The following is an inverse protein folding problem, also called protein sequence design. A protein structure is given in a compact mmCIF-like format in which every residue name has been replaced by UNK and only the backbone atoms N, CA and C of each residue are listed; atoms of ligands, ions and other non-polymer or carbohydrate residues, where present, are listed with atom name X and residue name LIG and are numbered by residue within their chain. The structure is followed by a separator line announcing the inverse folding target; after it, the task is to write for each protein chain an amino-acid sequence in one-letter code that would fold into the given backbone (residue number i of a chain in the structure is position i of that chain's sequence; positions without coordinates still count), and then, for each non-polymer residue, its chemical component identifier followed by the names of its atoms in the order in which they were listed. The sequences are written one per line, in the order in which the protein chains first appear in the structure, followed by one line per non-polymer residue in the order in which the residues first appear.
data_IF_567558936730
#
_entry.id   IF_567558936730
#
_cell.length_a   1.000
_cell.length_b   1.000
_cell.length_c   1.000
_cell.angle_alpha   90.00
_cell.angle_beta   90.00
_cell.angle_gamma   90.00
#
_symmetry.space_group_name_H-M   'P 1'
#
loop_
_entity.id
_entity.type
_entity.pdbx_description
1 polymer ?
#
# COMPACT_ATOMS: atom_id res chain seq x y z
N UNK A 1 30.70 -5.54 -22.01
CA UNK A 1 29.39 -6.86 -22.23
C UNK A 1 28.40 -6.93 -20.70
N UNK A 2 27.83 -6.51 -20.71
CA UNK A 2 26.45 -6.98 -19.90
C UNK A 2 25.71 -5.90 -19.81
N UNK A 3 24.54 -5.87 -20.21
CA UNK A 3 23.67 -4.85 -19.98
C UNK A 3 22.85 -5.03 -18.76
N UNK A 4 22.88 -4.50 -17.97
CA UNK A 4 22.28 -4.23 -16.59
C UNK A 4 20.72 -3.83 -17.07
N UNK A 5 19.74 -4.51 -17.68
CA UNK A 5 18.39 -4.67 -17.39
C UNK A 5 18.03 -4.54 -16.36
N UNK A 6 17.58 -3.74 -15.49
CA UNK A 6 16.51 -4.21 -13.88
C UNK A 6 14.98 -4.03 -14.55
N UNK A 7 14.79 -5.29 -15.33
CA UNK A 7 13.40 -4.87 -15.33
C UNK A 7 12.87 -4.82 -14.73
N UNK A 8 11.57 -4.05 -14.22
CA UNK A 8 10.76 -3.23 -13.12
C UNK A 8 10.03 -5.13 -12.62
N UNK A 9 10.99 -4.98 -11.35
CA UNK A 9 10.60 -6.29 -10.72
C UNK A 9 9.37 -6.36 -10.73
N UNK A 10 8.75 -7.38 -11.31
CA UNK A 10 7.30 -7.59 -10.53
C UNK A 10 6.62 -7.72 -9.26
N UNK A 11 5.89 -7.58 -8.85
CA UNK A 11 5.47 -7.56 -7.18
C UNK A 11 5.59 -9.12 -7.16
N UNK A 12 6.34 -9.66 -5.88
CA UNK A 12 6.51 -10.93 -5.38
C UNK A 12 5.31 -11.53 -5.03
N UNK A 13 4.67 -12.83 -4.67
CA UNK A 13 3.98 -12.98 -4.16
C UNK A 13 3.90 -12.90 -2.86
N UNK A 14 4.74 -12.40 -2.12
CA UNK A 14 4.57 -12.22 -0.72
C UNK A 14 4.34 -10.57 -0.63
N UNK A 15 4.54 -9.81 -1.76
CA UNK A 15 4.04 -8.28 -1.72
C UNK A 15 2.74 -7.99 -2.32
N UNK A 16 1.97 -9.25 -3.19
CA UNK A 16 0.45 -9.46 -3.20
C UNK A 16 -0.04 -9.71 -2.09
N UNK A 17 0.55 -10.60 -1.33
CA UNK A 17 -0.37 -11.17 0.04
C UNK A 17 0.01 -9.60 1.16
N UNK A 18 0.72 -9.44 1.09
CA UNK A 18 1.02 -8.16 2.13
C UNK A 18 0.09 -7.04 1.54
N UNK A 19 -0.35 -6.89 0.31
CA UNK A 19 -1.04 -6.01 0.15
C UNK A 19 -2.44 -6.09 0.27
N UNK A 20 -2.88 -7.39 -0.39
CA UNK A 20 -4.47 -7.84 0.03
C UNK A 20 -4.42 -7.86 1.60
N UNK A 21 -3.53 -8.13 2.44
CA UNK A 21 -3.94 -8.05 3.81
C UNK A 21 -4.41 -6.94 4.27
N UNK A 22 -3.07 -5.72 3.80
CA UNK A 22 -3.41 -3.93 4.03
C UNK A 22 -4.66 -3.72 3.62
N UNK A 23 -5.12 -4.50 2.53
CA UNK A 23 -6.76 -3.68 2.13
C UNK A 23 -7.76 -4.39 2.75
N UNK A 24 -7.77 -5.61 3.33
CA UNK A 24 -8.31 -6.48 3.98
C UNK A 24 -8.57 -5.97 5.51
N UNK A 25 -7.49 -5.51 6.11
CA UNK A 25 -7.20 -5.65 7.70
C UNK A 25 -7.17 -3.85 8.09
N UNK A 26 -5.77 -3.66 7.60
CA UNK A 26 -5.28 -2.16 7.78
C UNK A 26 -5.89 -1.02 7.85
N UNK A 27 -6.15 -0.99 6.61
CA UNK A 27 -7.22 0.11 5.51
C UNK A 27 -8.60 0.41 6.62
N UNK A 28 -9.35 -1.23 6.63
CA UNK A 28 -10.44 -0.90 7.27
C UNK A 28 -10.38 -0.12 8.99
N UNK A 29 -8.92 -0.69 9.76
CA UNK A 29 -8.51 -0.74 11.21
C UNK A 29 -8.26 1.13 10.93
N UNK A 30 -7.75 1.41 9.86
CA UNK A 30 -7.46 2.71 9.86
C UNK A 30 -8.84 3.88 10.28
N UNK A 31 -10.38 3.55 9.80
CA UNK A 31 -11.06 4.63 10.44
C UNK A 31 -11.26 4.84 11.56
N UNK A 32 -10.39 3.75 11.90
CA UNK A 32 -10.55 4.28 14.17
C UNK A 32 -9.52 5.25 14.65
N UNK A 33 -8.91 6.16 13.45
CA UNK A 33 -8.21 6.98 13.70
C UNK A 33 -6.27 6.27 13.86
N UNK A 34 -5.73 6.40 13.13
CA UNK A 34 -4.18 5.52 13.04
C UNK A 34 -2.76 6.67 13.25
N UNK A 35 -1.67 6.27 13.48
CA UNK A 35 -0.23 7.13 13.26
C UNK A 35 0.79 6.54 12.05
N UNK A 36 1.49 7.84 11.40
CA UNK A 36 1.88 7.51 10.28
C UNK A 36 3.48 7.74 10.83
N UNK A 37 4.46 7.12 10.58
CA UNK A 37 5.40 6.71 11.23
C UNK A 37 6.40 7.44 10.11
N UNK A 38 6.57 8.76 10.54
CA UNK A 38 7.77 9.60 9.88
C UNK A 38 8.83 9.47 10.38
N UNK A 39 10.10 10.14 9.57
CA UNK A 39 11.65 10.40 9.76
C UNK A 39 11.81 11.46 11.06
N UNK A 40 10.41 12.21 11.17
CA UNK A 40 10.51 13.32 12.17
C UNK A 40 9.36 12.95 13.41
N UNK A 41 9.23 11.36 13.27
CA UNK A 41 8.35 11.31 14.37
C UNK A 41 7.19 10.96 14.14
N UNK A 42 5.67 10.57 14.83
CA UNK A 42 4.46 10.48 14.83
C UNK A 42 3.68 11.58 14.29
N UNK A 43 2.99 11.07 13.14
CA UNK A 43 1.80 12.40 12.73
C UNK A 43 0.55 11.11 12.77
N UNK A 44 0.01 11.98 14.38
CA UNK A 44 -1.60 10.93 14.21
C UNK A 44 -2.31 11.69 13.69
N UNK A 45 -3.05 10.91 13.25
CA UNK A 45 -4.66 10.62 12.37
C UNK A 45 -5.85 10.46 13.23
N UNK A 46 -6.61 11.22 13.54
CA UNK A 46 -7.51 10.73 14.43
C UNK A 46 -8.86 10.24 13.59
N UNK A 47 -9.66 9.52 14.37
CA UNK A 47 -10.99 9.18 13.59
C UNK A 47 -11.98 9.90 12.77
N UNK A 48 -11.72 11.20 12.59
CA UNK A 48 -12.79 12.16 12.00
C UNK A 48 -12.11 12.62 10.89
N UNK A 49 -10.59 12.63 10.60
CA UNK A 49 -10.10 12.76 9.50
C UNK A 49 -9.66 11.94 8.47
N UNK A 50 -9.28 10.77 9.31
CA UNK A 50 -9.27 9.04 8.79
C UNK A 50 -10.14 9.06 7.31
N UNK A 51 -10.90 8.64 7.38
CA UNK A 51 -11.91 8.74 6.18
C UNK A 51 -11.36 9.26 4.95
N UNK A 52 -10.88 10.08 4.68
CA UNK A 52 -10.22 10.79 3.50
C UNK A 52 -8.65 10.23 3.19
N UNK A 53 -7.69 9.50 4.63
CA UNK A 53 -6.85 8.58 4.31
C UNK A 53 -6.97 7.21 3.60
N UNK A 54 -8.14 6.75 4.15
CA UNK A 54 -8.77 5.29 3.97
C UNK A 54 -8.67 5.19 2.39
N UNK A 55 -9.49 6.13 1.94
CA UNK A 55 -9.83 6.39 0.61
C UNK A 55 -8.70 6.56 -0.20
N UNK A 56 -7.83 7.22 0.21
CA UNK A 56 -6.45 7.51 -0.46
C UNK A 56 -5.47 5.99 -0.46
N UNK A 57 -5.70 5.49 0.68
CA UNK A 57 -4.99 3.87 0.91
C UNK A 57 -5.18 2.82 -0.14
N UNK A 58 -6.71 2.78 0.09
CA UNK A 58 -7.33 1.65 -0.86
C UNK A 58 -6.96 2.18 -2.55
N UNK A 59 -7.51 3.34 -2.73
CA UNK A 59 -6.84 3.36 -4.03
C UNK A 59 -5.29 3.34 -4.73
N UNK A 60 -4.24 3.42 -3.98
CA UNK A 60 -3.00 3.08 -4.25
C UNK A 60 -2.92 2.02 -4.29
N UNK A 61 -3.32 0.58 -3.14
CA UNK A 61 -3.11 -0.34 -2.78
C UNK A 61 -3.44 -1.45 -3.75
N UNK A 62 -4.81 -0.90 -4.45
CA UNK A 62 -5.75 -1.17 -5.38
C UNK A 62 -4.95 -1.44 -6.47
N UNK A 63 -4.30 -0.13 -6.75
CA UNK A 63 -3.77 0.12 -8.09
C UNK A 63 -2.15 -0.34 -8.06
N UNK A 64 -1.66 -0.42 -7.00
CA UNK A 64 -0.59 -1.31 -7.06
C UNK A 64 -0.85 -2.47 -7.25
N UNK A 65 -1.80 -3.33 -6.55
CA UNK A 65 -2.36 -4.96 -7.02
C UNK A 65 -2.89 -4.94 -8.42
N UNK A 66 -3.49 -3.95 -9.56
CA UNK A 66 -3.52 -4.09 -10.66
C UNK A 66 -2.44 -4.39 -11.44
N UNK A 67 -1.46 -3.78 -11.51
CA UNK A 67 -0.26 -3.32 -12.09
C UNK A 67 0.49 -5.01 -11.72
N UNK A 68 0.42 -5.84 -10.65
CA UNK A 68 1.54 -6.69 -10.82
C UNK A 68 0.68 -7.42 -10.58
N UNK A 69 -0.85 -7.30 -11.04
CA UNK A 69 -1.96 -8.85 -11.44
C UNK A 69 -1.38 -8.82 -13.45
N UNK A 70 -1.64 -7.25 -14.01
CA UNK A 70 -0.87 -7.25 -15.44
C UNK A 70 0.72 -7.41 -15.56
N UNK A 71 1.18 -7.00 -14.48
CA UNK A 71 2.77 -7.87 -14.95
C UNK A 71 2.85 -9.48 -15.22
N UNK A 72 2.40 -10.21 -14.49
CA UNK A 72 2.17 -12.08 -14.66
C UNK A 72 1.37 -12.61 -15.83
N UNK A 73 0.91 -11.18 -16.86
CA UNK A 73 0.30 -12.17 -18.15
C UNK A 73 0.95 -11.74 -18.80
#
# INVERSE_FOLDING_TARGET
MRKNTTTPAALTNEEIDRIGYALAKQVPDMERGFTIQTSYGELRIDAEDAPRFVALARNLLQKQLKRAEVSHV
#
